data_IF_684594655868
#
_entry.id   IF_684594655868
#
_cell.length_a   1.000
_cell.length_b   1.000
_cell.length_c   1.000
_cell.angle_alpha   90.00
_cell.angle_beta   90.00
_cell.angle_gamma   90.00
#
_symmetry.space_group_name_H-M   'P 1'
#
loop_
_entity.id
_entity.type
_entity.pdbx_description
1 polymer ?
#
# COMPACT_ATOMS: atom_id res chain seq x y z
N UNK A 1 1.41 13.91 -16.04
CA UNK A 1 0.05 13.94 -16.89
C UNK A 1 0.26 15.37 -17.42
N UNK A 2 0.04 14.92 -18.63
CA UNK A 2 -0.43 16.55 -19.76
C UNK A 2 -1.90 16.70 -19.87
N UNK A 3 -2.93 16.11 -18.69
CA UNK A 3 -4.10 16.14 -18.70
C UNK A 3 -4.56 16.99 -16.99
N UNK A 4 -4.64 18.44 -17.14
CA UNK A 4 -5.14 18.63 -16.18
C UNK A 4 -5.99 18.17 -15.01
N UNK A 5 -7.67 18.04 -16.04
CA UNK A 5 -8.73 17.16 -15.33
C UNK A 5 -8.66 15.92 -14.68
N UNK A 6 -7.89 15.35 -14.89
CA UNK A 6 -7.43 13.64 -14.35
C UNK A 6 -6.90 14.54 -13.25
N UNK A 7 -6.41 15.31 -12.34
CA UNK A 7 -5.65 15.66 -11.16
C UNK A 7 -6.36 16.47 -10.23
N UNK A 8 -6.37 16.13 -8.74
CA UNK A 8 -7.01 16.42 -7.34
C UNK A 8 -6.41 17.63 -7.69
N UNK A 9 -6.30 18.70 -6.42
CA UNK A 9 -5.12 19.78 -5.88
C UNK A 9 -5.24 20.73 -6.76
N UNK A 10 -4.44 21.95 -6.18
CA UNK A 10 -4.53 23.56 -6.36
C UNK A 10 -3.03 23.41 -7.02
N UNK A 11 -3.16 24.32 -8.46
CA UNK A 11 -1.70 24.91 -9.19
C UNK A 11 -1.00 25.45 -8.13
N UNK A 12 0.53 24.81 -8.59
CA UNK A 12 1.81 25.14 -7.84
C UNK A 12 2.20 24.07 -6.48
N UNK A 13 1.08 23.21 -6.24
CA UNK A 13 1.33 22.15 -4.94
C UNK A 13 1.34 20.46 -5.68
N UNK A 14 1.55 19.98 -4.83
CA UNK A 14 1.32 18.24 -5.10
C UNK A 14 0.05 18.28 -5.94
N UNK A 15 -0.42 17.09 -6.55
CA UNK A 15 -1.40 16.74 -7.41
C UNK A 15 -1.55 15.04 -6.80
N UNK A 16 -2.92 14.57 -7.02
CA UNK A 16 -3.57 13.18 -6.50
C UNK A 16 -4.24 12.79 -7.90
N UNK A 17 -4.03 11.84 -9.13
CA UNK A 17 -4.74 11.34 -10.24
C UNK A 17 -5.59 11.43 -9.18
N UNK A 18 -6.77 11.51 -10.03
CA UNK A 18 -8.29 11.50 -9.72
C UNK A 18 -8.74 9.89 -10.70
N UNK A 19 -8.50 8.88 -9.48
CA UNK A 19 -9.19 7.77 -9.71
C UNK A 19 -10.67 7.57 -10.28
N UNK A 20 -11.26 8.67 -9.39
CA UNK A 20 -12.99 8.57 -9.30
C UNK A 20 -13.12 9.07 -10.91
N UNK A 21 -12.02 9.85 -11.56
CA UNK A 21 -12.21 10.12 -13.12
C UNK A 21 -12.11 8.71 -14.09
N UNK A 22 -12.86 8.45 -14.82
CA UNK A 22 -12.61 6.75 -15.54
C UNK A 22 -11.77 7.42 -16.53
N UNK A 23 -11.58 8.07 -17.66
CA UNK A 23 -9.98 8.11 -18.73
C UNK A 23 -9.03 7.92 -17.87
N UNK A 24 -8.57 9.13 -16.20
CA UNK A 24 -7.89 8.86 -15.78
C UNK A 24 -7.22 7.54 -15.14
N UNK A 25 -8.25 6.99 -14.89
CA UNK A 25 -8.54 5.22 -14.62
C UNK A 25 -7.81 4.52 -15.67
N UNK A 26 -8.66 4.36 -16.53
CA UNK A 26 -8.52 3.20 -17.47
C UNK A 26 -6.93 3.92 -18.27
N UNK A 27 -6.21 5.32 -18.19
CA UNK A 27 -5.01 5.25 -18.37
C UNK A 27 -4.10 4.78 -17.56
N UNK A 28 -4.11 4.73 -16.50
CA UNK A 28 -3.20 4.04 -15.47
C UNK A 28 -3.82 3.22 -15.41
N UNK A 29 -4.41 1.89 -15.69
CA UNK A 29 -4.60 0.54 -15.76
C UNK A 29 -3.70 0.36 -17.15
N UNK A 30 -4.18 0.97 -18.13
CA UNK A 30 -3.27 0.94 -19.56
C UNK A 30 -1.81 0.75 -19.35
N UNK A 31 -1.12 1.53 -18.10
CA UNK A 31 0.39 1.91 -18.36
C UNK A 31 0.54 0.86 -17.43
N UNK A 32 0.21 0.59 -16.49
CA UNK A 32 0.88 -0.29 -15.05
C UNK A 32 0.24 -1.68 -15.73
N UNK A 33 -0.51 -2.37 -16.44
CA UNK A 33 -0.40 -3.29 -17.02
C UNK A 33 0.53 -3.58 -17.89
N UNK A 34 0.75 -2.49 -18.82
CA UNK A 34 1.97 -2.97 -19.94
C UNK A 34 3.61 -2.79 -19.45
N UNK A 35 3.04 -2.38 -18.43
CA UNK A 35 5.09 -2.26 -17.38
C UNK A 35 5.28 -3.62 -16.95
N UNK A 36 3.64 -4.02 -15.90
CA UNK A 36 3.76 -5.67 -15.54
C UNK A 36 3.90 -6.55 -16.53
N UNK A 37 3.34 -6.46 -17.89
CA UNK A 37 3.82 -7.69 -19.02
C UNK A 37 5.10 -7.22 -19.34
N UNK A 38 5.82 -6.31 -19.95
CA UNK A 38 6.69 -5.74 -20.57
C UNK A 38 8.14 -6.28 -18.87
N UNK A 39 7.41 -6.09 -17.99
CA UNK A 39 9.07 -6.13 -16.97
C UNK A 39 8.56 -8.07 -16.67
N UNK A 40 8.14 -8.71 -16.49
CA UNK A 40 7.17 -9.60 -15.82
C UNK A 40 7.49 -9.43 -14.92
N UNK A 41 6.48 -9.11 -13.92
CA UNK A 41 5.97 -8.94 -12.63
C UNK A 41 4.89 -9.55 -12.09
N UNK A 42 5.42 -10.36 -10.86
CA UNK A 42 4.38 -11.30 -10.69
C UNK A 42 4.12 -10.60 -9.10
N UNK A 43 4.13 -9.04 -8.45
CA UNK A 43 4.19 -9.20 -6.94
C UNK A 43 4.37 -7.31 -7.66
N UNK A 44 3.49 -6.56 -7.59
CA UNK A 44 2.91 -5.42 -7.50
C UNK A 44 3.04 -4.67 -6.49
N UNK A 45 3.82 -3.59 -5.43
CA UNK A 45 3.37 -2.83 -4.17
C UNK A 45 2.71 -1.74 -5.02
N UNK A 46 2.05 -1.33 -4.32
CA UNK A 46 1.59 0.15 -4.57
C UNK A 46 1.39 0.66 -3.05
N UNK A 47 2.29 1.47 -2.77
CA UNK A 47 2.29 2.50 -1.52
C UNK A 47 1.98 4.23 -1.53
N UNK A 48 1.11 4.43 -0.77
CA UNK A 48 0.42 5.77 -1.03
C UNK A 48 0.30 6.98 0.42
N UNK A 49 1.52 6.98 0.35
CA UNK A 49 1.91 8.09 1.05
C UNK A 49 1.41 9.94 1.03
N UNK A 50 0.56 9.96 0.85
CA UNK A 50 -0.21 11.44 0.10
C UNK A 50 -1.38 11.16 1.56
N UNK A 51 -1.81 12.70 2.42
CA UNK A 51 -3.00 12.90 3.08
C UNK A 51 -4.18 13.26 1.81
N UNK A 52 -5.24 12.57 1.41
CA UNK A 52 -6.00 12.52 0.14
C UNK A 52 -7.12 13.29 0.66
N UNK A 53 -7.36 13.70 1.95
CA UNK A 53 -8.91 14.15 2.76
C UNK A 53 -9.25 15.52 2.05
N UNK A 54 -7.59 16.42 1.79
CA UNK A 54 -8.08 18.15 1.66
C UNK A 54 -8.21 17.39 -0.30
N UNK A 55 -7.44 17.02 -1.19
CA UNK A 55 -7.98 16.34 -2.06
C UNK A 55 -9.16 16.82 -2.19
N UNK A 56 -9.74 16.06 -2.15
CA UNK A 56 -11.08 15.10 -2.42
C UNK A 56 -12.18 16.58 -1.77
N UNK A 57 -12.13 16.94 -1.08
CA UNK A 57 -13.10 18.04 -0.40
C UNK A 57 -13.03 19.22 -0.68
N UNK A 58 -11.90 19.59 -1.35
CA UNK A 58 -11.31 20.79 -2.35
C UNK A 58 -11.92 20.40 -3.56
N UNK A 59 -12.54 19.29 -4.49
CA UNK A 59 -13.08 18.77 -5.34
C UNK A 59 -14.52 19.23 -4.92
N UNK A 60 -15.14 18.92 -3.94
CA UNK A 60 -16.52 18.99 -3.38
C UNK A 60 -17.15 20.24 -3.72
N UNK A 61 -18.68 20.19 -3.86
CA UNK A 61 -19.25 21.28 -3.94
C UNK A 61 -20.22 21.18 -2.27
N UNK A 62 -20.23 22.53 -1.74
CA UNK A 62 -20.86 22.61 -0.58
C UNK A 62 -21.89 21.60 0.19
N UNK A 63 -22.51 21.41 -0.90
CA UNK A 63 -24.12 20.31 -0.99
C UNK A 63 -23.74 18.90 -1.33
N UNK A 64 -22.62 18.87 -1.58
CA UNK A 64 -21.91 17.59 -2.01
C UNK A 64 -20.71 16.72 -1.46
N UNK A 65 -20.44 17.00 -0.35
CA UNK A 65 -19.51 17.07 0.64
C UNK A 65 -19.50 14.94 0.21
N UNK A 66 -17.92 14.85 0.61
CA UNK A 66 -17.95 13.01 0.36
C UNK A 66 -17.82 12.59 -1.17
N UNK A 67 -18.41 13.18 -1.97
CA UNK A 67 -18.98 12.42 -3.09
C UNK A 67 -17.46 12.42 -3.79
N UNK A 68 -16.66 13.31 -4.00
CA UNK A 68 -15.18 12.85 -4.63
C UNK A 68 -14.54 11.68 -3.74
N UNK A 69 -14.21 11.77 -2.95
CA UNK A 69 -13.96 10.86 -2.05
C UNK A 69 -14.79 9.01 -2.47
N UNK A 70 -15.80 8.99 -2.34
CA UNK A 70 -16.72 7.74 -2.73
C UNK A 70 -16.12 7.80 -4.08
N UNK A 71 -16.16 7.84 -5.37
CA UNK A 71 -16.18 7.82 -6.33
C UNK A 71 -14.33 7.54 -6.54
N UNK A 72 -13.46 8.26 -5.71
CA UNK A 72 -11.65 8.20 -5.60
C UNK A 72 -12.00 6.40 -5.28
N UNK A 73 -12.40 5.94 -4.00
CA UNK A 73 -12.43 4.94 -3.43
C UNK A 73 -13.04 3.65 -4.25
N UNK A 74 -14.05 3.82 -4.84
CA UNK A 74 -14.59 3.49 -5.79
C UNK A 74 -13.70 2.74 -6.86
N UNK A 75 -13.27 3.83 -7.44
CA UNK A 75 -12.31 4.28 -8.81
C UNK A 75 -10.73 3.40 -8.61
N UNK A 76 -10.08 3.31 -7.23
CA UNK A 76 -9.12 2.80 -6.82
C UNK A 76 -9.78 1.74 -6.58
N UNK A 77 -10.62 0.73 -6.11
CA UNK A 77 -10.53 -0.56 -5.66
C UNK A 77 -10.91 -1.07 -7.46
N UNK A 78 -11.58 -0.50 -8.26
CA UNK A 78 -11.76 -1.08 -9.75
C UNK A 78 -10.75 -0.99 -10.47
N UNK A 79 -9.46 0.02 -10.35
CA UNK A 79 -8.11 -0.11 -10.56
C UNK A 79 -7.39 -1.56 -10.56
N UNK A 80 -7.62 -2.08 -9.15
CA UNK A 80 -6.77 -3.23 -8.66
C UNK A 80 -7.79 -4.32 -9.35
N UNK A 81 -9.08 -4.23 -9.24
CA UNK A 81 -9.93 -5.45 -9.72
C UNK A 81 -9.53 -5.42 -11.05
N UNK A 82 -9.27 -4.69 -11.44
CA UNK A 82 -8.99 -5.08 -13.39
C UNK A 82 -7.36 -5.31 -13.44
N UNK A 83 -6.57 -4.79 -12.65
CA UNK A 83 -5.15 -5.32 -12.84
C UNK A 83 -5.13 -7.17 -12.35
N UNK A 84 -5.26 -7.37 -11.34
CA UNK A 84 -5.92 -8.42 -11.50
C UNK A 84 -7.17 -10.08 -12.14
N UNK A 85 -7.63 -9.04 -12.72
CA UNK A 85 -8.12 -9.63 -13.59
C UNK A 85 -7.72 -10.08 -15.09
N UNK A 86 -6.49 -9.30 -15.43
CA UNK A 86 -5.43 -9.06 -16.47
C UNK A 86 -4.20 -9.90 -16.52
N UNK A 87 -3.98 -10.00 -14.81
CA UNK A 87 -3.00 -10.99 -14.36
C UNK A 87 -3.40 -11.79 -13.23
N UNK A 88 -3.80 -12.99 -13.99
CA UNK A 88 -4.20 -14.04 -12.74
C UNK A 88 -3.04 -14.54 -12.40
N UNK A 89 -2.94 -14.77 -10.98
CA UNK A 89 -2.36 -15.18 -9.73
C UNK A 89 -0.99 -13.83 -9.49
N UNK A 90 -1.20 -12.86 -10.27
CA UNK A 90 -0.52 -11.76 -9.04
C UNK A 90 -0.99 -11.50 -8.03
N UNK A 91 -0.08 -11.02 -6.92
CA UNK A 91 0.12 -10.63 -5.88
C UNK A 91 0.23 -8.88 -5.87
N UNK A 92 -0.70 -8.53 -5.05
CA UNK A 92 -0.87 -7.09 -4.42
C UNK A 92 -0.20 -6.70 -3.22
N UNK A 93 0.56 -6.19 -2.87
CA UNK A 93 1.63 -5.39 -1.99
C UNK A 93 0.73 -4.26 -1.47
N UNK A 94 -0.11 -4.07 -0.33
CA UNK A 94 -0.55 -2.85 0.12
C UNK A 94 0.66 -2.15 0.71
N UNK A 95 0.77 -0.78 0.83
CA UNK A 95 0.74 0.46 1.90
C UNK A 95 0.48 1.34 1.77
N UNK A 96 0.38 2.05 2.98
CA UNK A 96 -0.47 3.55 2.68
C UNK A 96 0.22 3.80 4.09
N UNK A 97 1.48 4.90 4.07
CA UNK A 97 2.25 5.07 5.08
C UNK A 97 1.87 4.11 6.54
N UNK A 98 2.23 2.40 6.25
CA UNK A 98 2.15 1.72 7.07
C UNK A 98 0.67 0.99 6.41
N UNK A 99 -0.17 1.06 7.77
CA UNK A 99 -1.28 0.29 7.53
C UNK A 99 -2.29 0.94 8.08
N UNK A 100 -2.55 1.97 7.16
CA UNK A 100 -3.32 3.23 6.94
C UNK A 100 -4.92 2.19 5.57
N UNK A 101 -4.67 1.38 4.96
CA UNK A 101 -5.51 1.38 3.92
C UNK A 101 -5.59 -0.88 4.73
N UNK A 102 -5.73 -0.62 5.76
CA UNK A 102 -5.66 -2.19 6.44
C UNK A 102 -7.30 -2.64 6.58
N UNK A 103 -8.14 -2.15 5.45
CA UNK A 103 -9.30 -2.36 5.38
C UNK A 103 -10.18 -3.45 4.67
N UNK A 104 -11.17 -3.89 4.49
CA UNK A 104 -11.79 -5.43 4.39
C UNK A 104 -11.73 -5.38 3.01
N UNK A 105 -12.26 -4.04 2.44
CA UNK A 105 -12.13 -3.72 0.98
C UNK A 105 -10.92 -4.20 0.10
N UNK A 106 -10.01 -3.08 0.91
CA UNK A 106 -8.62 -3.55 0.69
C UNK A 106 -8.09 -5.04 -0.03
N UNK A 107 -7.97 -5.61 1.52
CA UNK A 107 -7.31 -6.76 2.04
C UNK A 107 -7.84 -8.11 1.23
N UNK A 108 -9.08 -7.61 0.77
CA UNK A 108 -9.74 -8.65 0.15
C UNK A 108 -8.91 -8.80 -1.95
N UNK A 109 -8.25 -7.70 -2.10
CA UNK A 109 -7.21 -7.51 -3.35
C UNK A 109 -6.02 -7.42 -2.91
N UNK A 110 -5.63 -7.27 -1.85
CA UNK A 110 -4.12 -6.79 -1.29
C UNK A 110 -3.77 -7.79 -0.33
N UNK A 111 -2.51 -7.63 -0.24
CA UNK A 111 -1.98 -8.89 1.55
C UNK A 111 -0.75 -7.55 1.78
N UNK A 112 -0.76 -6.71 3.16
CA UNK A 112 0.09 -5.53 3.75
C UNK A 112 1.30 -6.66 3.68
N UNK A 113 2.10 -6.92 3.11
CA UNK A 113 3.74 -7.34 3.67
C UNK A 113 4.11 -6.72 4.61
N UNK A 114 4.35 -5.06 4.62
CA UNK A 114 4.42 -4.63 5.57
C UNK A 114 3.06 -3.91 6.68
N UNK A 115 2.66 -4.56 7.27
CA UNK A 115 1.32 -4.32 8.04
C UNK A 115 1.43 -2.98 8.28
N UNK A 116 2.47 -2.55 8.82
CA UNK A 116 2.62 -1.10 9.71
C UNK A 116 3.98 -1.08 10.02
N UNK A 117 4.64 0.36 9.45
CA UNK A 117 5.79 1.30 9.70
C UNK A 117 6.44 0.98 11.22
N UNK A 118 5.59 1.03 12.25
CA UNK A 118 5.79 0.62 13.44
C UNK A 118 6.55 -1.12 13.86
N UNK A 119 7.90 -0.64 13.73
CA UNK A 119 8.52 -2.06 13.39
C UNK A 119 10.07 -1.67 14.64
N UNK A 120 9.66 -0.70 15.08
CA UNK A 120 11.41 -0.38 16.09
C UNK A 120 10.87 -1.26 17.68
N UNK A 121 9.96 -1.83 18.17
CA UNK A 121 9.27 -1.83 19.39
C UNK A 121 8.92 -3.49 19.46
N UNK A 122 9.33 -4.82 19.99
CA UNK A 122 9.29 -6.44 19.53
C UNK A 122 7.42 -6.34 20.44
N UNK A 123 7.39 -5.70 21.26
CA UNK A 123 6.12 -5.65 21.94
C UNK A 123 4.81 -5.68 21.23
N UNK A 124 5.06 -4.32 20.83
CA UNK A 124 4.32 -3.61 19.45
C UNK A 124 4.09 -4.64 18.75
N UNK A 125 5.18 -5.31 17.74
CA UNK A 125 5.03 -6.71 17.03
C UNK A 125 4.05 -7.46 17.34
N UNK A 126 4.82 -7.77 18.51
CA UNK A 126 3.99 -8.93 18.79
C UNK A 126 2.25 -8.90 19.35
N UNK A 127 2.07 -7.30 19.55
CA UNK A 127 0.63 -6.74 19.96
C UNK A 127 -0.25 -6.97 18.43
N UNK A 128 0.64 -6.39 17.61
CA UNK A 128 0.53 -6.38 16.54
C UNK A 128 -0.08 -7.42 15.44
N UNK A 129 0.99 -8.24 15.55
CA UNK A 129 1.06 -10.21 15.39
C UNK A 129 -0.60 -10.49 15.51
N UNK A 130 -0.72 -10.51 16.89
CA UNK A 130 -2.18 -10.95 18.11
C UNK A 130 -3.29 -10.33 17.70
N UNK A 131 -3.31 -9.17 17.07
CA UNK A 131 -4.48 -8.54 17.31
C UNK A 131 -4.71 -8.49 15.51
N UNK A 132 -3.90 -8.74 14.81
CA UNK A 132 -4.48 -8.48 13.35
C UNK A 132 -4.73 -10.28 12.29
N UNK A 133 -4.58 -11.64 13.39
CA UNK A 133 -4.29 -13.13 13.19
C UNK A 133 -5.36 -13.46 13.74
N UNK A 134 -6.24 -12.61 14.36
CA UNK A 134 -7.51 -13.18 14.35
C UNK A 134 -8.48 -12.95 13.15
N UNK A 135 -8.31 -12.08 12.15
CA UNK A 135 -9.44 -11.87 11.08
C UNK A 135 -8.42 -11.90 9.31
N UNK A 136 -7.29 -11.68 9.92
CA UNK A 136 -6.41 -11.54 8.64
C UNK A 136 -5.32 -12.42 8.61
N UNK A 137 -5.17 -13.62 7.87
CA UNK A 137 -4.12 -14.82 8.06
C UNK A 137 -2.79 -14.45 7.41
N UNK A 138 -2.76 -14.14 6.38
CA UNK A 138 -1.32 -13.32 6.04
C UNK A 138 -1.02 -11.74 5.66
N UNK A 139 -0.68 -11.59 6.64
CA UNK A 139 0.30 -9.97 6.86
C UNK A 139 1.67 -10.45 7.29
N UNK A 140 2.33 -9.13 7.15
CA UNK A 140 3.93 -9.10 7.08
C UNK A 140 4.23 -8.24 8.07
N UNK A 141 5.55 -8.48 8.43
CA UNK A 141 6.19 -7.72 9.86
C UNK A 141 7.68 -7.42 9.37
N UNK A 142 7.98 -6.42 10.12
CA UNK A 142 10.04 -6.07 9.99
C UNK A 142 10.21 -6.06 10.91
N UNK A 143 11.54 -5.70 11.10
CA UNK A 143 12.28 -5.08 12.45
C UNK A 143 13.62 -4.40 11.80
N UNK A 144 14.10 -3.31 12.26
CA UNK A 144 15.45 -2.44 12.25
C UNK A 144 16.21 -2.84 13.52
N UNK A 145 16.02 -3.97 14.34
CA UNK A 145 16.72 -3.95 15.29
C UNK A 145 16.94 -5.73 15.39
N UNK A 146 18.30 -6.12 15.50
CA UNK A 146 18.67 -7.14 15.51
C UNK A 146 19.22 -8.07 17.06
N UNK A 147 18.36 -7.80 17.75
CA UNK A 147 18.12 -8.24 19.22
C UNK A 147 17.64 -9.26 18.97
N UNK A 148 18.24 -11.02 19.52
CA UNK A 148 17.08 -11.96 19.36
C UNK A 148 15.68 -12.24 19.54
N UNK A 149 15.33 -11.32 20.57
CA UNK A 149 13.89 -10.71 21.22
C UNK A 149 13.28 -10.30 19.81
N UNK A 150 13.56 -9.06 19.29
CA UNK A 150 13.12 -8.15 18.33
C UNK A 150 12.96 -9.15 16.81
N UNK A 151 13.57 -10.15 16.44
CA UNK A 151 13.92 -11.17 15.62
C UNK A 151 12.63 -11.74 15.55
N UNK A 152 12.79 -12.49 16.80
CA UNK A 152 11.86 -13.76 17.12
C UNK A 152 10.38 -12.81 17.27
N UNK A 153 10.24 -11.60 17.74
CA UNK A 153 8.65 -10.82 17.66
C UNK A 153 8.40 -10.73 15.99
N UNK A 154 9.50 -10.28 15.44
CA UNK A 154 8.90 -9.92 13.87
C UNK A 154 8.79 -11.49 13.24
N UNK A 155 9.43 -12.71 13.48
CA UNK A 155 9.07 -13.53 12.75
C UNK A 155 7.66 -14.31 12.59
N UNK A 156 6.99 -14.02 13.87
CA UNK A 156 5.80 -14.15 14.38
C UNK A 156 4.93 -14.50 12.95
N UNK A 157 4.79 -13.97 11.74
CA UNK A 157 4.20 -13.24 10.65
C UNK A 157 4.98 -14.16 9.17
N UNK A 158 4.09 -15.17 8.29
CA UNK A 158 4.51 -15.44 6.85
C UNK A 158 5.43 -14.70 6.32
N UNK A 159 5.87 -13.37 6.05
CA UNK A 159 6.22 -12.37 5.54
C UNK A 159 6.80 -11.92 6.59
N UNK A 160 8.47 -11.40 6.69
CA UNK A 160 9.46 -10.46 7.03
C UNK A 160 10.07 -9.69 6.25
N UNK A 161 10.04 -8.39 7.22
CA UNK A 161 10.88 -7.52 6.00
C UNK A 161 12.26 -7.28 6.62
N UNK A 162 13.49 -6.93 6.40
CA UNK A 162 14.68 -6.90 7.14
C UNK A 162 14.82 -5.54 6.83
N UNK A 163 14.84 -4.31 7.59
CA UNK A 163 14.89 -3.12 6.99
C UNK A 163 15.71 -2.77 7.68
N UNK A 164 17.26 -2.90 7.63
CA UNK A 164 18.27 -2.76 7.63
C UNK A 164 19.93 -2.76 6.70
N UNK A 165 20.82 -2.30 6.32
CA UNK A 165 20.86 -2.20 5.07
C UNK A 165 22.14 -3.51 5.31
N UNK A 166 21.62 -4.44 4.27
CA UNK A 166 22.32 -6.01 4.14
C UNK A 166 24.18 -5.46 3.71
N UNK A 167 24.75 -3.94 3.05
CA UNK A 167 25.86 -3.87 2.68
C UNK A 167 26.95 -3.56 4.07
N UNK A 168 25.74 -3.43 4.96
CA UNK A 168 27.03 -2.90 6.34
C UNK A 168 27.85 -3.82 6.73
N UNK A 169 28.84 -4.36 6.42
CA UNK A 169 30.01 -4.88 7.00
C UNK A 169 30.12 -5.08 8.62
N UNK A 170 29.69 -4.23 9.30
CA UNK A 170 29.32 -4.26 10.44
C UNK A 170 28.24 -5.35 11.57
N UNK A 171 27.60 -5.80 10.53
CA UNK A 171 26.71 -6.57 10.87
C UNK A 171 27.01 -7.90 11.09
N UNK A 172 26.82 -8.56 12.29
CA UNK A 172 26.88 -9.98 12.43
C UNK A 172 25.99 -10.58 11.89
N UNK A 173 26.67 -11.30 10.68
CA UNK A 173 25.43 -12.18 9.72
C UNK A 173 25.61 -13.36 10.03
N UNK A 174 26.60 -14.37 11.05
CA UNK A 174 26.41 -15.57 11.51
C UNK A 174 25.56 -15.44 12.66
N UNK A 175 25.23 -14.16 12.99
CA UNK A 175 24.08 -14.15 14.17
C UNK A 175 22.65 -14.37 13.12
N UNK A 176 22.23 -13.69 12.17
CA UNK A 176 21.59 -13.40 11.50
C UNK A 176 21.04 -14.87 10.08
#
# INVERSE_FOLDING_TARGET
TNNPAWLLGRDGQQKLLNLGHDEARAWLIAHIDRLLTQQGIDLYRQDYNIDPLNFWRGADTEDRQGITENHYVTGYLAYWDELLRRHPGMLIDTCASGGHRNDLETLRRALPFLRSDFIQDAVGNQCHTYGLSFWLPYHGTGTDQLGVYDLRSAMACPHFIACWDVRDRKLDYDFL
#
